data_IF_514182781441
#
_entry.id   IF_514182781441
#
_cell.length_a   1.000
_cell.length_b   1.000
_cell.length_c   1.000
_cell.angle_alpha   90.00
_cell.angle_beta   90.00
_cell.angle_gamma   90.00
#
_symmetry.space_group_name_H-M   'P 1'
#
loop_
_entity.id
_entity.type
_entity.pdbx_description
1 polymer ?
#
# COMPACT_ATOMS: atom_id res chain seq x y z
N UNK A 1 3.49 -12.83 15.19
CA UNK A 1 2.45 -13.21 14.06
C UNK A 1 2.81 -11.37 13.10
N UNK A 2 3.32 -11.57 12.18
CA UNK A 2 3.98 -10.97 11.21
C UNK A 2 3.23 -10.24 10.08
N UNK A 3 3.12 -9.10 10.10
CA UNK A 3 2.38 -8.17 9.43
C UNK A 3 1.92 -8.70 8.06
N UNK A 4 0.74 -8.99 7.33
CA UNK A 4 0.35 -9.54 6.28
C UNK A 4 -0.73 -8.20 5.58
N UNK A 5 -0.81 -7.19 6.21
CA UNK A 5 -1.31 -6.22 4.99
C UNK A 5 -0.44 -5.61 3.92
N UNK A 6 0.89 -5.23 3.93
CA UNK A 6 1.60 -5.36 2.45
C UNK A 6 1.76 -6.15 1.81
N UNK A 7 1.54 -7.17 2.01
CA UNK A 7 1.72 -8.54 1.06
C UNK A 7 0.96 -8.58 -0.54
N UNK A 8 -0.40 -7.71 -0.19
CA UNK A 8 -1.04 -7.98 -1.05
C UNK A 8 -1.25 -7.21 -2.13
N UNK A 9 -0.83 -5.53 -1.88
CA UNK A 9 -0.52 -4.97 -3.71
C UNK A 9 0.91 -5.40 -4.33
N UNK A 10 1.60 -6.58 -3.67
CA UNK A 10 2.28 -7.23 -4.59
C UNK A 10 2.79 -8.85 -4.76
N UNK A 11 1.32 -9.21 -4.17
CA UNK A 11 0.85 -10.71 -4.66
C UNK A 11 0.16 -10.94 -5.74
N UNK A 12 -0.03 -9.46 -6.05
CA UNK A 12 -0.45 -9.86 -7.74
C UNK A 12 0.41 -10.01 -8.69
N UNK A 13 1.58 -9.35 -8.37
CA UNK A 13 2.64 -9.68 -9.27
C UNK A 13 3.41 -10.49 -9.70
N UNK A 14 2.49 -11.91 -9.33
CA UNK A 14 2.99 -13.18 -9.65
C UNK A 14 2.54 -14.06 -10.37
N UNK A 15 1.42 -13.74 -11.12
CA UNK A 15 0.81 -14.50 -12.06
C UNK A 15 0.92 -14.76 -13.57
N UNK A 16 2.09 -14.02 -14.26
CA UNK A 16 2.00 -13.72 -15.67
C UNK A 16 3.43 -14.21 -16.33
N UNK A 17 4.57 -14.68 -15.58
CA UNK A 17 5.59 -15.17 -16.09
C UNK A 17 5.66 -16.56 -16.90
N UNK A 18 4.84 -16.89 -18.18
CA UNK A 18 5.71 -17.38 -18.81
C UNK A 18 5.84 -17.06 -20.48
N UNK A 19 6.91 -16.87 -20.79
CA UNK A 19 7.10 -17.10 -22.04
C UNK A 19 8.91 -16.27 -21.89
N UNK A 20 9.62 -16.97 -22.44
CA UNK A 20 10.75 -17.21 -23.11
C UNK A 20 11.51 -16.45 -22.95
N UNK A 21 12.87 -16.61 -22.02
CA UNK A 21 14.62 -16.37 -21.99
C UNK A 21 14.91 -15.76 -23.74
N UNK A 22 14.74 -14.51 -23.71
CA UNK A 22 15.28 -13.88 -24.69
C UNK A 22 15.55 -12.23 -24.97
N UNK A 23 16.60 -11.71 -24.33
CA UNK A 23 16.66 -10.39 -24.24
C UNK A 23 17.35 -9.82 -23.10
N UNK A 24 18.55 -9.39 -22.80
CA UNK A 24 19.36 -8.79 -21.92
C UNK A 24 18.81 -6.91 -21.90
N UNK A 25 17.80 -6.98 -22.31
CA UNK A 25 16.66 -5.83 -22.08
C UNK A 25 15.94 -5.21 -20.89
N UNK A 26 15.48 -4.41 -20.36
CA UNK A 26 14.83 -4.16 -19.22
C UNK A 26 13.16 -4.38 -19.57
N UNK A 27 12.79 -5.08 -18.74
CA UNK A 27 11.73 -5.66 -19.36
C UNK A 27 10.76 -5.27 -18.18
N UNK A 28 9.39 -4.34 -19.06
CA UNK A 28 8.16 -3.90 -18.03
C UNK A 28 7.00 -5.06 -18.26
N UNK A 29 6.56 -5.01 -16.95
CA UNK A 29 5.47 -5.78 -16.37
C UNK A 29 4.66 -4.79 -15.69
N UNK A 30 3.12 -4.65 -16.65
CA UNK A 30 2.13 -4.14 -16.12
C UNK A 30 1.10 -4.91 -15.71
N UNK A 31 0.39 -4.17 -14.32
CA UNK A 31 -0.60 -4.85 -13.33
C UNK A 31 -1.55 -3.81 -13.72
N UNK A 32 -2.94 -4.04 -13.78
CA UNK A 32 -4.18 -3.11 -13.92
C UNK A 32 -4.67 -3.08 -12.51
N UNK A 33 -5.30 -2.02 -12.53
CA UNK A 33 -5.75 -1.93 -10.99
C UNK A 33 -6.86 -2.77 -10.71
N UNK A 34 -7.46 -3.55 -11.79
CA UNK A 34 -8.50 -4.69 -11.41
C UNK A 34 -7.73 -5.72 -10.71
N UNK A 35 -6.62 -5.96 -11.30
CA UNK A 35 -5.77 -6.85 -10.97
C UNK A 35 -5.06 -6.91 -9.45
N UNK A 36 -4.65 -5.84 -9.46
CA UNK A 36 -4.15 -5.01 -7.33
C UNK A 36 -5.64 -5.36 -6.85
N UNK A 37 -6.65 -3.99 -7.21
CA UNK A 37 -7.97 -4.77 -6.50
C UNK A 37 -8.77 -5.88 -5.90
N UNK A 38 -8.80 -6.84 -7.27
CA UNK A 38 -9.07 -8.28 -6.63
C UNK A 38 -7.75 -8.84 -5.99
N UNK A 39 -7.07 -8.94 -5.94
CA UNK A 39 -5.51 -9.48 -4.74
C UNK A 39 -5.35 -8.76 -3.76
N UNK A 40 -5.98 -7.71 -3.58
CA UNK A 40 -6.30 -6.79 -1.98
C UNK A 40 -7.68 -7.36 -1.53
N UNK A 41 -8.93 -7.65 -2.16
CA UNK A 41 -10.54 -8.36 -1.97
C UNK A 41 -9.68 -9.33 -1.34
N UNK A 42 -8.40 -10.53 -1.78
CA UNK A 42 -8.52 -11.85 -1.25
C UNK A 42 -7.47 -11.75 -0.02
N UNK A 43 -7.11 -10.37 0.36
CA UNK A 43 -6.02 -10.26 1.73
C UNK A 43 -6.94 -10.84 3.11
N UNK A 44 -8.46 -10.64 3.66
CA UNK A 44 -9.19 -10.47 4.50
C UNK A 44 -9.27 -9.17 5.39
N UNK A 45 -9.74 -9.51 6.65
CA UNK A 45 -9.41 -8.40 7.55
C UNK A 45 -8.20 -7.95 8.12
N UNK A 46 -7.67 -6.90 8.35
CA UNK A 46 -5.99 -6.83 8.91
C UNK A 46 -6.24 -6.18 9.96
N UNK A 47 -5.55 -6.37 10.63
CA UNK A 47 -5.50 -5.60 12.38
C UNK A 47 -3.97 -5.19 12.35
N UNK A 48 -3.68 -3.71 12.85
CA UNK A 48 -2.06 -3.23 13.61
C UNK A 48 -2.33 -2.49 14.65
N UNK A 49 -1.65 -2.71 15.13
CA UNK A 49 -1.41 -2.39 16.85
C UNK A 49 -0.17 -0.99 16.47
N UNK A 50 -0.15 -0.33 17.04
CA UNK A 50 0.80 1.03 16.69
C UNK A 50 1.10 1.29 18.61
N UNK A 51 2.11 0.38 19.11
CA UNK A 51 2.35 1.05 20.61
C UNK A 51 1.99 -0.08 21.20
N UNK A 52 0.50 -0.95 20.97
CA UNK A 52 -0.23 -1.16 21.91
C UNK A 52 -1.61 -0.81 23.05
N UNK A 53 -1.64 0.78 22.26
CA UNK A 53 -2.30 2.37 22.40
C UNK A 53 -3.11 2.59 21.81
N UNK A 54 -3.27 2.31 20.35
CA UNK A 54 -3.83 2.33 18.81
C UNK A 54 -3.78 0.81 18.66
N UNK A 55 -4.99 0.41 18.23
CA UNK A 55 -5.13 -0.56 17.23
C UNK A 55 -6.05 -0.08 15.74
N UNK A 56 -5.52 0.08 14.54
CA UNK A 56 -6.39 -0.26 13.62
C UNK A 56 -6.54 -1.43 12.76
N UNK A 57 -8.14 -1.11 12.72
CA UNK A 57 -8.58 -2.21 11.74
C UNK A 57 -9.08 -1.83 10.33
N UNK A 58 -8.75 -3.04 9.49
CA UNK A 58 -9.20 -3.00 8.16
C UNK A 58 -9.68 -3.86 8.17
N UNK A 59 -11.02 -3.88 8.03
CA UNK A 59 -12.41 -5.01 8.30
C UNK A 59 -12.73 -5.22 6.89
N UNK A 60 -12.68 -4.70 5.96
CA UNK A 60 -12.62 -5.06 4.42
C UNK A 60 -11.66 -4.23 3.33
N UNK A 61 -11.40 -4.62 2.65
CA UNK A 61 -10.24 -4.05 1.65
C UNK A 61 -10.61 -3.02 0.88
N UNK A 62 -9.32 -2.17 1.46
CA UNK A 62 -9.55 -0.71 0.15
C UNK A 62 -9.89 -0.43 -0.81
N UNK A 63 -10.68 0.47 -1.46
CA UNK A 63 -10.73 1.17 -2.95
C UNK A 63 -9.26 1.09 -3.24
N UNK A 64 -9.27 1.31 -4.40
CA UNK A 64 -7.90 1.83 -5.25
C UNK A 64 -7.96 2.41 -5.86
N UNK A 65 -7.37 3.36 -6.36
CA UNK A 65 -7.85 4.69 -7.70
C UNK A 65 -5.88 4.40 -8.31
N UNK A 66 -5.44 4.28 -9.10
CA UNK A 66 -4.09 4.40 -9.64
C UNK A 66 -4.08 5.63 -10.52
N UNK A 67 -2.90 6.52 -10.85
CA UNK A 67 -2.50 7.35 -11.45
C UNK A 67 -3.72 8.35 -10.94
N UNK A 68 -4.76 8.85 -10.80
CA UNK A 68 -5.49 9.72 -10.37
C UNK A 68 -5.40 10.46 -8.52
N UNK A 69 -4.42 11.18 -8.07
CA UNK A 69 -4.07 12.41 -9.32
C UNK A 69 -2.66 11.68 -9.83
N UNK A 70 -1.95 12.21 -10.83
CA UNK A 70 -0.97 11.66 -11.69
C UNK A 70 0.58 11.33 -11.07
N UNK A 71 0.61 9.67 -11.35
CA UNK A 71 1.66 8.63 -10.41
C UNK A 71 1.20 8.95 -9.19
N UNK A 72 0.21 8.92 -8.69
CA UNK A 72 -0.21 8.72 -7.19
C UNK A 72 -1.23 7.39 -7.03
N UNK A 73 -1.51 6.75 -6.27
CA UNK A 73 -2.43 5.67 -5.43
C UNK A 73 -3.49 6.74 -4.76
N UNK A 74 -4.63 6.44 -4.78
CA UNK A 74 -5.75 6.83 -4.53
C UNK A 74 -6.10 5.18 -3.24
N UNK A 75 -6.50 5.70 -2.03
CA UNK A 75 -6.91 4.79 -1.28
C UNK A 75 -7.94 4.89 -0.34
N UNK A 76 -9.47 4.85 -0.51
CA UNK A 76 -10.69 4.98 0.19
C UNK A 76 -10.60 3.15 0.59
N UNK A 77 -11.31 3.40 2.28
CA UNK A 77 -11.05 2.75 3.26
C UNK A 77 -12.23 2.66 4.24
N UNK A 78 -12.58 1.44 4.92
CA UNK A 78 -13.53 1.76 6.17
C UNK A 78 -12.27 1.02 7.15
N UNK A 79 -12.40 1.79 8.51
CA UNK A 79 -10.94 1.62 9.50
C UNK A 79 -11.41 1.30 10.47
N UNK A 80 -11.27 0.63 11.41
CA UNK A 80 -12.21 0.84 13.19
C UNK A 80 -10.76 1.13 13.76
N UNK A 81 -11.26 2.14 14.41
CA UNK A 81 -9.88 2.66 15.37
C UNK A 81 -10.22 2.03 16.71
N UNK A 82 -9.39 1.22 17.61
CA UNK A 82 -9.32 1.49 18.95
C UNK A 82 -8.20 2.26 19.74
N UNK A 83 -8.84 2.94 20.44
CA UNK A 83 -7.74 3.44 21.50
C UNK A 83 -7.37 3.36 23.17
N UNK A 84 -6.79 2.38 23.89
CA UNK A 84 -6.58 1.70 24.59
C UNK A 84 -7.76 0.91 25.17
N UNK A 85 -8.34 0.14 24.61
CA UNK A 85 -9.50 -0.84 24.73
C UNK A 85 -10.22 -0.44 24.92
N UNK A 86 -11.15 0.67 24.55
CA UNK A 86 -12.19 1.25 24.18
C UNK A 86 -12.87 0.80 23.29
N UNK A 87 -14.20 1.03 23.12
CA UNK A 87 -14.79 0.36 21.69
C UNK A 87 -14.38 1.07 20.32
N UNK A 88 -13.97 0.06 19.16
CA UNK A 88 -13.46 0.53 18.29
C UNK A 88 -14.80 1.68 17.83
N UNK A 89 -13.90 2.95 16.83
CA UNK A 89 -14.67 3.99 16.39
C UNK A 89 -13.96 3.98 14.89
N UNK A 90 -15.66 3.59 13.82
CA UNK A 90 -15.64 3.22 12.65
C UNK A 90 -15.29 4.66 11.99
N UNK A 91 -14.55 4.86 10.77
CA UNK A 91 -13.62 5.85 10.24
C UNK A 91 -13.54 5.65 8.97
N UNK A 92 -14.35 6.47 7.81
CA UNK A 92 -13.89 6.93 6.33
C UNK A 92 -13.05 7.08 6.19
N UNK A 93 -12.16 7.05 5.71
CA UNK A 93 -10.40 7.25 5.27
C UNK A 93 -10.24 7.39 3.99
N UNK A 94 -10.08 8.43 3.25
CA UNK A 94 -9.53 8.90 1.93
C UNK A 94 -8.15 8.99 2.10
N UNK A 95 -7.32 8.56 1.14
CA UNK A 95 -5.83 9.12 1.07
C UNK A 95 -5.03 8.73 -0.12
N UNK A 96 -4.14 9.38 -0.56
CA UNK A 96 -3.30 9.43 -1.79
C UNK A 96 -1.59 9.32 -1.68
N UNK A 97 -0.88 8.54 -2.00
CA UNK A 97 0.57 8.77 -2.31
C UNK A 97 0.87 8.17 -3.52
N UNK A 98 2.55 8.87 -3.43
CA UNK A 98 3.20 8.35 -4.48
C UNK A 98 3.77 6.65 -3.60
N UNK A 99 4.18 6.30 -5.04
CA UNK A 99 5.09 4.94 -4.27
C UNK A 99 6.48 5.11 -5.12
N UNK A 100 7.84 4.55 -4.08
CA UNK A 100 8.43 4.64 -4.80
C UNK A 100 9.44 2.92 -3.92
N UNK A 101 10.22 2.46 -5.12
CA UNK A 101 10.79 1.17 -4.96
C UNK A 101 12.22 1.53 -4.79
N UNK A 102 12.47 1.58 -3.64
CA UNK A 102 14.35 1.43 -3.16
C UNK A 102 15.00 0.15 -3.20
N UNK A 103 16.10 -0.34 -4.84
CA UNK A 103 16.65 -1.31 -4.99
C UNK A 103 17.78 -1.88 -4.26
N UNK A 104 18.27 -0.96 -2.88
CA UNK A 104 18.98 -1.34 -2.31
C UNK A 104 18.54 -2.18 -1.18
N UNK A 105 17.43 -1.64 -0.63
CA UNK A 105 16.47 -1.83 0.30
C UNK A 105 15.80 -2.52 0.01
N UNK A 106 15.59 -3.42 -1.30
CA UNK A 106 14.54 -3.59 -1.69
C UNK A 106 13.36 -4.06 -0.95
N UNK A 107 12.58 -2.79 -0.98
CA UNK A 107 11.91 -2.15 -0.34
C UNK A 107 10.96 -1.15 -0.96
N UNK A 108 9.20 -0.89 -0.58
CA UNK A 108 8.95 0.09 -1.15
C UNK A 108 8.36 1.00 0.09
N UNK A 109 8.28 2.65 -0.48
CA UNK A 109 8.23 3.44 0.65
C UNK A 109 6.90 4.35 -0.25
N UNK A 110 6.17 4.87 0.57
CA UNK A 110 5.50 6.21 0.17
C UNK A 110 5.55 7.32 0.09
N UNK A 111 5.54 8.26 -0.97
CA UNK A 111 5.71 9.36 -1.34
C UNK A 111 5.00 10.45 -1.26
N UNK A 112 5.39 11.28 -0.42
CA UNK A 112 4.09 12.44 -0.16
C UNK A 112 2.67 11.44 0.42
N UNK A 113 2.64 11.09 1.61
CA UNK A 113 1.19 10.66 1.72
C UNK A 113 0.42 11.88 2.31
N UNK A 114 -0.75 12.01 1.37
CA UNK A 114 -1.73 12.70 2.38
C UNK A 114 -2.97 12.29 2.27
N UNK A 115 -3.59 13.00 3.60
CA UNK A 115 -4.95 12.07 3.56
C UNK A 115 -6.13 13.56 3.37
N UNK A 116 -6.62 13.08 2.35
CA UNK A 116 -7.72 14.21 1.79
C UNK A 116 -9.14 14.42 2.74
N UNK A 117 -9.59 12.66 3.17
CA UNK A 117 -10.83 13.48 3.70
C UNK A 117 -11.02 12.08 5.12
N UNK A 118 -11.07 12.17 6.32
CA UNK A 118 -11.80 11.57 7.42
C UNK A 118 -13.05 11.82 8.08
N UNK A 119 -14.26 10.80 7.76
CA UNK A 119 -15.19 10.72 8.19
C UNK A 119 -15.56 9.82 9.16
N UNK A 120 -16.42 10.32 10.26
CA UNK A 120 -16.63 9.20 11.06
C UNK A 120 -17.83 9.97 12.20
N UNK A 121 -18.91 9.26 12.46
CA UNK A 121 -20.12 9.81 12.74
C UNK A 121 -19.94 10.21 14.66
N UNK A 122 -19.16 9.41 15.28
CA UNK A 122 -18.19 9.89 16.31
C UNK A 122 -17.61 11.34 16.33
N UNK A 123 -17.08 11.37 15.20
CA UNK A 123 -16.50 13.16 15.71
C UNK A 123 -16.98 14.21 14.32
N UNK A 124 -17.27 14.94 15.36
CA UNK A 124 -18.01 16.13 15.04
C UNK A 124 -17.25 17.23 13.54
N UNK A 125 -18.15 17.87 13.23
CA UNK A 125 -17.49 18.05 11.86
C UNK A 125 -17.25 19.23 11.65
N UNK A 126 -16.41 20.16 12.76
CA UNK A 126 -16.19 21.34 13.20
C UNK A 126 -14.37 20.46 13.17
N UNK A 127 -14.41 19.30 13.59
CA UNK A 127 -13.62 18.66 14.71
C UNK A 127 -12.71 18.19 12.71
N UNK A 128 -13.30 17.62 12.12
CA UNK A 128 -13.12 16.75 11.01
C UNK A 128 -11.47 17.71 9.86
N UNK A 129 -11.64 18.96 9.94
CA UNK A 129 -9.92 19.35 9.63
C UNK A 129 -9.22 19.35 10.37
N UNK A 130 -9.21 19.56 11.91
CA UNK A 130 -8.18 19.26 12.69
C UNK A 130 -7.45 18.31 12.78
N UNK A 131 -8.68 16.77 12.55
CA UNK A 131 -8.18 15.47 12.91
C UNK A 131 -7.62 15.24 11.45
N UNK A 132 -7.91 15.36 10.28
CA UNK A 132 -6.76 15.41 9.31
C UNK A 132 -6.17 15.75 9.04
N UNK A 133 -5.55 17.05 10.16
CA UNK A 133 -3.79 17.73 9.54
C UNK A 133 -3.48 16.58 10.88
N UNK A 134 -3.75 16.30 11.81
CA UNK A 134 -3.46 15.80 12.88
C UNK A 134 -3.00 14.08 12.28
N UNK A 135 -3.61 13.50 11.81
CA UNK A 135 -3.42 11.81 11.04
C UNK A 135 -2.64 12.02 10.10
N UNK A 136 -2.41 12.88 9.00
CA UNK A 136 -1.70 13.76 7.82
C UNK A 136 -0.18 13.85 8.89
N UNK A 137 0.19 14.31 9.89
CA UNK A 137 1.30 14.70 10.40
C UNK A 137 1.87 13.66 10.55
N UNK A 138 0.84 12.44 11.32
CA UNK A 138 1.40 11.25 11.78
C UNK A 138 1.99 10.31 10.71
N UNK A 139 0.76 10.03 9.49
CA UNK A 139 1.27 9.32 8.62
C UNK A 139 2.59 9.78 8.12
N UNK A 140 2.80 10.60 7.72
CA UNK A 140 3.63 11.46 7.16
C UNK A 140 5.07 11.08 7.87
N UNK A 141 5.07 11.35 8.94
CA UNK A 141 6.14 11.02 10.27
C UNK A 141 6.65 9.65 10.29
N UNK A 142 5.45 8.45 10.13
CA UNK A 142 5.63 7.38 10.81
C UNK A 142 6.80 6.65 9.22
N UNK A 143 5.59 7.05 7.71
CA UNK A 143 6.11 6.82 6.59
C UNK A 143 7.31 7.28 6.10
N UNK A 144 7.70 8.26 6.46
CA UNK A 144 9.16 9.11 5.62
C UNK A 144 10.50 8.14 5.46
N UNK A 145 10.52 7.21 6.57
CA UNK A 145 11.53 6.02 6.84
C UNK A 145 11.03 4.55 6.82
N UNK A 146 9.93 4.78 6.85
CA UNK A 146 9.18 3.29 7.39
C UNK A 146 8.51 2.42 6.01
N UNK A 147 9.53 1.41 5.59
CA UNK A 147 9.00 1.00 3.94
C UNK A 147 7.33 0.34 4.64
N UNK A 148 6.21 0.38 3.49
CA UNK A 148 5.17 -0.43 3.37
C UNK A 148 5.48 -1.75 3.08
N UNK A 149 6.34 -2.12 2.37
CA UNK A 149 6.49 -3.36 2.15
C UNK A 149 7.88 -3.51 1.85
N UNK A 150 8.85 -4.63 2.55
CA UNK A 150 10.47 -5.19 2.23
C UNK A 150 9.94 -6.82 1.50
N UNK A 151 10.66 -6.80 0.46
CA UNK A 151 10.66 -8.09 0.11
C UNK A 151 11.63 -9.04 0.48
N UNK A 152 10.67 -10.24 1.27
CA UNK A 152 11.60 -10.96 1.82
C UNK A 152 12.77 -12.13 1.01
N UNK A 153 13.56 -12.55 1.95
CA UNK A 153 14.80 -13.16 1.57
C UNK A 153 14.14 -14.54 1.85
N UNK A 154 12.81 -14.93 2.47
CA UNK A 154 12.96 -16.28 2.40
C UNK A 154 10.95 -16.16 1.77
N UNK A 155 10.95 -15.55 0.78
CA UNK A 155 9.51 -15.06 0.61
C UNK A 155 9.23 -16.07 -0.83
N UNK A 156 8.05 -16.67 -1.44
CA UNK A 156 7.87 -17.13 -2.14
C UNK A 156 8.69 -17.29 -3.58
N UNK A 157 8.81 -17.87 -4.58
CA UNK A 157 9.21 -17.83 -5.82
C UNK A 157 9.33 -16.46 -6.67
N UNK A 158 8.07 -16.22 -6.73
CA UNK A 158 7.61 -14.83 -7.11
C UNK A 158 8.21 -13.19 -6.65
N UNK A 159 8.40 -13.98 -5.28
CA UNK A 159 9.01 -12.59 -4.59
C UNK A 159 10.21 -12.78 -4.14
N UNK A 160 11.12 -13.73 -4.52
CA UNK A 160 12.59 -13.86 -5.23
C UNK A 160 12.83 -13.43 -5.99
N UNK A 161 12.11 -13.57 -7.50
CA UNK A 161 12.41 -13.17 -8.92
C UNK A 161 12.03 -11.98 -8.04
N UNK A 162 10.91 -10.71 -7.63
CA UNK A 162 11.15 -9.83 -7.71
C UNK A 162 11.81 -9.00 -7.18
N UNK A 163 13.01 -9.57 -5.82
CA UNK A 163 14.04 -9.28 -4.98
C UNK A 163 14.69 -8.63 -5.89
N UNK A 164 15.15 -9.91 -7.19
CA UNK A 164 16.42 -9.94 -7.94
C UNK A 164 16.41 -8.94 -8.91
N UNK A 165 15.07 -8.85 -9.71
CA UNK A 165 15.02 -8.32 -11.13
C UNK A 165 14.47 -7.13 -10.86
N UNK A 166 13.30 -6.64 -9.95
CA UNK A 166 12.57 -5.47 -10.11
C UNK A 166 14.06 -3.85 -9.44
N UNK A 167 13.58 -3.19 -10.55
CA UNK A 167 14.59 -2.01 -10.64
C UNK A 167 13.86 -0.57 -10.44
N UNK A 168 12.41 -0.82 -10.81
CA UNK A 168 11.64 0.30 -10.52
C UNK A 168 10.38 0.36 -10.89
N UNK A 169 9.62 1.09 -10.06
CA UNK A 169 8.39 1.02 -10.19
C UNK A 169 7.72 2.35 -10.13
N UNK A 170 6.51 2.38 -11.22
CA UNK A 170 5.65 3.71 -11.48
C UNK A 170 4.23 3.51 -11.56
N UNK A 171 3.85 4.68 -11.46
CA UNK A 171 1.97 4.25 -11.24
C UNK A 171 1.45 5.28 -12.63
N UNK A 172 0.74 4.37 -13.50
CA UNK A 172 -0.20 5.27 -14.48
C UNK A 172 -1.16 5.26 -14.17
N UNK A 173 -1.49 5.89 -14.97
CA UNK A 173 -3.64 5.95 -14.77
C UNK A 173 -3.95 5.04 -14.90
N UNK A 174 -4.92 3.71 -13.98
CA UNK A 174 -5.48 2.69 -14.69
C UNK A 174 -4.09 1.25 -14.13
N UNK A 175 -3.08 1.86 -13.95
CA UNK A 175 -2.23 0.31 -13.71
C UNK A 175 -0.70 0.97 -13.10
N UNK A 176 -0.21 -0.17 -12.82
CA UNK A 176 1.57 0.05 -11.83
C UNK A 176 2.24 -0.85 -13.01
N UNK A 177 3.22 0.00 -13.80
CA UNK A 177 4.25 -0.97 -14.30
C UNK A 177 5.17 -0.96 -13.21
N UNK A 178 6.07 -2.26 -13.29
CA UNK A 178 7.30 -2.95 -12.65
C UNK A 178 8.44 -2.89 -13.92
N UNK A 179 9.27 -2.08 -13.88
CA UNK A 179 11.39 -2.40 -14.86
C UNK A 179 11.65 -3.46 -14.26
N UNK A 180 11.96 -4.54 -14.74
CA UNK A 180 12.56 -5.65 -14.67
C UNK A 180 14.08 -5.80 -15.60
N UNK A 181 15.10 -6.26 -14.68
CA UNK A 181 16.44 -6.18 -15.01
C UNK A 181 17.14 -6.88 -14.56
N UNK A 182 18.14 -8.07 -14.81
CA UNK A 182 19.02 -9.05 -14.10
C UNK A 182 20.64 -8.27 -13.94
N UNK A 183 20.55 -6.70 -14.68
CA UNK A 183 21.62 -5.93 -14.13
C UNK A 183 21.74 -4.59 -13.56
#
# INVERSE_FOLDING_TARGET
MKSKCAVLLFAALATCATAGFAALLDHEVTFSQDQIQHALAKSGPQTKNYGGLISVTLAEAPQITLGEPAGRVGIAGHVDITLLGNPPVPVDVTATAGIRYDDNAKAFFLENPVVESIESQALPKESAPAARRTVNALITAYFRSKPVYTLRENGNAQELAARWLLRSVRVEPGKVVATLSPF
#
